data_IF_457254309190
#
_entry.id   IF_457254309190
#
_cell.length_a   1.000
_cell.length_b   1.000
_cell.length_c   1.000
_cell.angle_alpha   90.00
_cell.angle_beta   90.00
_cell.angle_gamma   90.00
#
_symmetry.space_group_name_H-M   'P 1'
#
loop_
_entity.id
_entity.type
_entity.pdbx_description
1 polymer ?
#
# COMPACT_ATOMS: atom_id res chain seq x y z
N UNK A 1 1.19 12.13 24.50
CA UNK A 1 1.35 12.08 23.26
C UNK A 1 0.84 11.29 22.72
N UNK A 2 -0.60 11.82 21.86
CA UNK A 2 -1.90 11.61 21.46
C UNK A 2 -1.68 11.00 19.91
N UNK A 3 -1.92 9.77 19.83
CA UNK A 3 -1.31 8.94 19.23
C UNK A 3 -1.94 9.12 17.94
N UNK A 4 -2.22 9.65 17.27
CA UNK A 4 -3.15 9.73 16.08
C UNK A 4 -3.37 8.42 15.01
N UNK A 5 -3.95 7.47 15.63
CA UNK A 5 -4.64 6.33 14.88
C UNK A 5 -5.21 6.42 13.50
N UNK A 6 -4.68 6.05 12.66
CA UNK A 6 -5.31 5.97 11.16
C UNK A 6 -6.52 5.31 11.51
N UNK A 7 -8.01 5.87 11.35
CA UNK A 7 -9.26 4.76 11.38
C UNK A 7 -8.97 3.58 10.73
N UNK A 8 -9.53 2.17 11.50
CA UNK A 8 -9.55 1.42 10.54
C UNK A 8 -10.20 1.00 9.80
N UNK A 9 -10.91 1.97 9.16
CA UNK A 9 -11.77 1.64 8.28
C UNK A 9 -10.86 2.07 7.11
N UNK A 10 -10.13 3.07 7.49
CA UNK A 10 -9.04 3.86 6.46
C UNK A 10 -7.86 3.23 5.91
N UNK A 11 -7.40 1.58 7.21
CA UNK A 11 -6.20 1.13 7.15
C UNK A 11 -6.91 -0.25 5.92
N UNK A 12 -8.19 -0.54 6.15
CA UNK A 12 -8.61 -1.75 5.44
C UNK A 12 -9.14 -1.29 3.98
N UNK A 13 -8.92 -0.34 3.76
CA UNK A 13 -9.06 0.83 2.43
C UNK A 13 -7.43 0.28 1.59
N UNK A 14 -6.74 0.97 2.11
CA UNK A 14 -5.85 0.89 1.87
C UNK A 14 -4.81 -0.42 2.14
N UNK A 15 -5.78 -1.67 2.82
CA UNK A 15 -5.12 -2.66 2.52
C UNK A 15 -5.32 -3.67 1.10
N UNK A 16 -6.62 -3.05 0.43
CA UNK A 16 -7.51 -3.31 -0.28
C UNK A 16 -6.64 -2.81 -1.63
N UNK A 17 -6.62 -1.77 -1.27
CA UNK A 17 -5.26 -0.84 -2.64
C UNK A 17 -4.21 -1.68 -2.64
N UNK A 18 -3.71 -2.46 -1.70
CA UNK A 18 -2.09 -2.69 -2.22
C UNK A 18 -2.61 -4.28 -2.74
N UNK A 19 -3.65 -4.90 -2.08
CA UNK A 19 -4.01 -6.37 -2.65
C UNK A 19 -4.28 -6.40 -3.88
N UNK A 20 -5.31 -5.35 -4.17
CA UNK A 20 -6.07 -4.91 -6.06
C UNK A 20 -4.94 -4.75 -7.12
N UNK A 21 -3.76 -3.73 -6.16
CA UNK A 21 -2.11 -3.58 -7.29
C UNK A 21 -1.56 -4.66 -7.31
N UNK A 22 -1.43 -5.70 -6.45
CA UNK A 22 -0.52 -7.08 -6.48
C UNK A 22 -1.19 -7.52 -7.20
N UNK A 23 -2.73 -8.07 -7.07
CA UNK A 23 -3.45 -8.95 -8.41
C UNK A 23 -3.22 -8.70 -9.82
N UNK A 24 -3.70 -6.90 -9.59
CA UNK A 24 -3.69 -6.75 -10.91
C UNK A 24 -1.75 -6.86 -11.53
N UNK A 25 -0.50 -6.68 -11.17
CA UNK A 25 0.07 -6.95 -11.77
C UNK A 25 0.41 -8.67 -12.02
N UNK A 26 -0.04 -9.55 -10.77
CA UNK A 26 0.14 -11.35 -11.07
C UNK A 26 -0.90 -11.44 -12.60
N UNK A 27 -1.85 -10.99 -12.22
CA UNK A 27 -2.61 -11.22 -13.83
C UNK A 27 -1.94 -10.50 -15.26
N UNK A 28 -1.65 -9.19 -14.81
CA UNK A 28 -0.79 -8.42 -16.23
C UNK A 28 0.27 -9.68 -16.40
N UNK A 29 0.65 -10.50 -15.88
CA UNK A 29 2.02 -10.89 -16.05
C UNK A 29 1.13 -12.38 -16.77
N UNK A 30 0.41 -13.33 -16.18
CA UNK A 30 0.05 -13.89 -16.49
C UNK A 30 -1.20 -14.28 -17.98
N UNK A 31 -1.40 -12.44 -18.04
CA UNK A 31 -1.79 -12.44 -19.62
C UNK A 31 -0.57 -12.48 -20.56
N UNK A 32 0.53 -12.46 -20.59
CA UNK A 32 1.32 -12.60 -21.42
C UNK A 32 2.45 -13.98 -21.21
N UNK A 33 1.97 -15.38 -21.89
CA UNK A 33 2.27 -16.30 -21.80
C UNK A 33 3.59 -16.44 -21.92
N UNK A 34 4.82 -15.59 -23.20
CA UNK A 34 6.02 -15.40 -22.94
C UNK A 34 6.52 -14.47 -22.62
N UNK A 35 5.90 -14.22 -21.41
CA UNK A 35 6.60 -13.18 -20.36
C UNK A 35 8.22 -13.84 -19.93
N UNK A 36 8.42 -15.08 -19.84
CA UNK A 36 9.82 -15.45 -19.39
C UNK A 36 10.78 -15.74 -20.67
N UNK A 37 10.41 -15.93 -21.35
CA UNK A 37 11.03 -15.64 -23.10
C UNK A 37 12.13 -14.28 -23.20
N UNK A 38 11.05 -13.25 -22.27
CA UNK A 38 11.65 -11.75 -22.55
C UNK A 38 10.94 -11.02 -23.97
N UNK A 39 10.34 -11.44 -24.57
CA UNK A 39 10.59 -11.41 -26.45
C UNK A 39 9.12 -10.70 -26.71
N UNK A 40 7.63 -10.36 -25.29
CA UNK A 40 6.61 -10.24 -25.92
C UNK A 40 5.96 -9.71 -24.75
N UNK A 41 6.69 -8.28 -24.15
CA UNK A 41 5.86 -7.39 -23.29
C UNK A 41 5.30 -6.04 -24.00
N UNK A 42 4.44 -6.12 -23.58
CA UNK A 42 3.67 -4.56 -24.49
C UNK A 42 4.05 -3.86 -23.64
N UNK A 43 4.77 -2.21 -24.26
CA UNK A 43 4.73 -0.97 -23.63
C UNK A 43 3.85 -0.46 -22.48
N UNK A 44 2.34 -1.11 -22.75
CA UNK A 44 0.80 -0.80 -22.10
C UNK A 44 1.21 -1.57 -20.79
N UNK A 45 1.36 -2.68 -21.18
CA UNK A 45 1.86 -4.01 -20.07
C UNK A 45 2.71 -3.69 -18.92
N UNK A 46 3.45 -3.00 -19.18
CA UNK A 46 5.04 -2.43 -18.39
C UNK A 46 4.50 -1.42 -17.95
N UNK A 47 3.93 0.11 -18.25
CA UNK A 47 3.49 0.74 -17.80
C UNK A 47 2.20 0.52 -16.87
N UNK A 48 1.52 -0.29 -17.34
CA UNK A 48 0.49 -1.25 -15.90
C UNK A 48 1.42 -1.41 -14.88
N UNK A 49 1.91 -2.77 -14.88
CA UNK A 49 2.78 -3.14 -13.96
C UNK A 49 3.25 -2.16 -12.99
N UNK A 50 4.43 -0.96 -13.76
CA UNK A 50 4.61 0.28 -12.76
C UNK A 50 3.86 0.91 -12.12
N UNK A 51 2.57 1.54 -12.93
CA UNK A 51 1.94 2.19 -12.23
C UNK A 51 1.08 1.31 -10.94
N UNK A 52 0.62 -0.18 -11.04
CA UNK A 52 0.42 -1.00 -10.20
C UNK A 52 1.68 -1.39 -9.04
N UNK A 53 2.85 -1.26 -9.46
CA UNK A 53 3.56 -1.85 -8.73
C UNK A 53 3.85 -0.47 -7.42
N UNK A 54 3.53 0.67 -7.85
CA UNK A 54 3.82 2.04 -7.18
C UNK A 54 2.73 2.21 -6.04
N UNK A 55 1.57 1.72 -6.89
CA UNK A 55 0.29 2.02 -5.72
C UNK A 55 0.17 0.83 -4.63
N UNK A 56 1.00 -0.34 -4.84
CA UNK A 56 1.17 -1.14 -4.34
C UNK A 56 2.14 -1.16 -3.13
N UNK A 57 3.09 -0.07 -3.55
CA UNK A 57 4.37 0.33 -2.11
C UNK A 57 3.67 1.46 -1.79
N UNK A 58 2.88 2.23 -2.21
CA UNK A 58 1.93 2.93 -1.29
C UNK A 58 1.09 3.06 -0.48
N UNK A 59 0.20 1.54 -0.68
CA UNK A 59 -0.59 0.62 0.43
C UNK A 59 -0.51 0.09 1.38
N UNK A 60 1.22 -0.78 0.85
CA UNK A 60 2.20 -1.19 2.01
C UNK A 60 2.55 -0.21 3.01
N UNK A 61 2.76 1.09 2.62
CA UNK A 61 3.60 1.74 3.15
C UNK A 61 2.48 2.58 4.66
N UNK A 62 0.96 2.42 3.77
CA UNK A 62 0.39 3.16 5.22
C UNK A 62 0.20 2.28 6.02
N UNK A 63 -0.37 0.80 5.16
CA UNK A 63 -0.69 -0.55 6.17
C UNK A 63 0.44 -0.90 6.87
N UNK A 64 1.79 -1.13 7.09
CA UNK A 64 2.68 -1.53 7.50
C UNK A 64 3.33 -0.90 8.62
N UNK A 65 4.24 0.26 8.23
CA UNK A 65 4.87 1.03 9.57
C UNK A 65 3.88 1.95 10.25
N UNK A 66 2.40 2.11 9.52
CA UNK A 66 1.51 3.02 10.26
C UNK A 66 0.88 2.71 10.70
N UNK A 67 0.42 1.11 9.96
CA UNK A 67 -0.88 0.73 11.00
C UNK A 67 -0.78 -0.19 12.10
N UNK A 68 0.17 -1.53 11.46
CA UNK A 68 0.83 -2.89 12.27
C UNK A 68 1.98 -2.47 13.03
N UNK A 69 2.82 -1.34 12.59
CA UNK A 69 4.30 -1.24 13.38
C UNK A 69 3.94 -0.17 14.36
N UNK A 70 3.74 0.80 14.29
CA UNK A 70 2.86 1.95 14.63
C UNK A 70 4.54 2.69 14.77
N UNK A 71 5.17 2.91 13.88
CA UNK A 71 6.27 3.51 13.70
C UNK A 71 6.73 4.65 13.82
N UNK A 72 5.78 5.28 13.33
CA UNK A 72 4.79 6.76 12.62
C UNK A 72 4.81 7.64 14.27
N UNK A 73 5.42 8.66 14.59
CA UNK A 73 4.64 9.23 16.09
C UNK A 73 3.77 10.11 15.75
N UNK A 74 3.72 10.62 14.29
CA UNK A 74 3.31 11.72 13.79
C UNK A 74 2.35 11.09 12.05
N UNK A 75 0.76 11.42 12.14
CA UNK A 75 0.44 10.83 10.89
C UNK A 75 0.98 11.69 9.68
N UNK A 76 1.18 11.26 8.38
CA UNK A 76 1.58 12.07 7.52
C UNK A 76 0.75 13.28 7.02
N UNK A 77 0.89 14.12 6.63
CA UNK A 77 0.23 15.29 6.31
C UNK A 77 -1.15 14.89 5.63
N UNK A 78 -2.04 15.62 5.87
CA UNK A 78 -3.45 15.14 5.06
C UNK A 78 -2.98 16.02 3.38
N UNK A 79 -2.62 16.93 3.43
CA UNK A 79 -1.98 17.68 2.04
C UNK A 79 -1.20 16.30 1.06
N UNK A 80 -0.24 16.39 1.59
CA UNK A 80 0.42 14.88 1.04
C UNK A 80 0.16 13.58 0.52
N UNK A 81 -0.96 13.13 1.77
CA UNK A 81 -1.84 12.12 1.21
C UNK A 81 -2.56 12.36 -0.22
N UNK A 82 -3.27 13.43 -0.19
CA UNK A 82 -4.26 14.07 -1.17
C UNK A 82 -3.07 13.98 -2.61
N UNK A 83 -2.38 14.69 -2.78
CA UNK A 83 -1.55 14.53 -3.80
C UNK A 83 -1.30 13.13 -4.27
N UNK A 84 -0.84 12.33 -3.19
CA UNK A 84 -0.49 10.79 -3.88
C UNK A 84 -1.40 9.96 -4.27
N UNK A 85 -2.52 9.83 -3.39
CA UNK A 85 -3.95 9.61 -3.88
C UNK A 85 -4.51 10.03 -5.36
N UNK A 86 -4.45 11.43 -5.30
CA UNK A 86 -4.70 12.10 -6.82
C UNK A 86 -3.72 11.30 -7.61
N UNK A 87 -2.30 11.56 -7.36
CA UNK A 87 -1.62 11.24 -8.98
C UNK A 87 -1.44 9.58 -9.06
N UNK A 88 -1.66 8.56 -8.27
CA UNK A 88 -1.79 7.78 -8.35
C UNK A 88 -3.26 7.05 -9.03
N UNK A 89 -4.13 8.09 -8.07
CA UNK A 89 -5.24 7.80 -9.73
C UNK A 89 -5.38 7.61 -10.70
N UNK A 90 -4.34 9.33 -10.99
CA UNK A 90 -3.98 9.27 -12.69
C UNK A 90 -3.48 7.96 -12.96
N UNK A 91 -2.16 8.16 -12.44
CA UNK A 91 -1.28 7.24 -13.25
C UNK A 91 -1.97 5.52 -13.28
N UNK A 92 -3.02 5.20 -12.93
CA UNK A 92 -3.83 4.39 -12.71
C UNK A 92 -4.71 4.24 -13.98
N UNK A 93 -5.45 5.18 -14.04
CA UNK A 93 -6.76 5.35 -15.03
C UNK A 93 -6.08 5.47 -16.32
N UNK A 94 -4.60 6.34 -16.42
CA UNK A 94 -4.19 6.08 -17.84
C UNK A 94 -3.67 5.05 -17.80
N UNK A 95 -2.97 4.11 -17.37
CA UNK A 95 -2.48 2.80 -17.09
C UNK A 95 -3.93 1.73 -17.81
N UNK A 96 -4.80 1.97 -16.74
CA UNK A 96 -5.97 1.14 -17.37
C UNK A 96 -6.81 1.04 -18.75
N UNK A 97 -6.84 1.93 -19.15
CA UNK A 97 -7.34 3.09 -20.58
C UNK A 97 -5.91 2.07 -21.12
N UNK A 98 -4.63 2.30 -21.54
CA UNK A 98 -3.45 2.59 -22.27
C UNK A 98 -3.15 0.71 -22.63
N UNK A 99 -3.84 0.18 -21.42
CA UNK A 99 -3.78 -1.60 -21.31
C UNK A 99 -4.77 -1.47 -21.97
N UNK A 100 -6.28 -1.07 -21.38
CA UNK A 100 -7.52 -1.93 -22.46
C UNK A 100 -7.27 -1.51 -24.27
N UNK A 101 -6.68 -0.86 -23.94
CA UNK A 101 -6.84 -0.33 -25.77
C UNK A 101 -5.71 -0.65 -26.61
N UNK A 102 -4.52 -1.23 -25.87
CA UNK A 102 -3.34 -1.98 -26.54
C UNK A 102 -3.65 -2.95 -27.60
N UNK A 103 -3.30 -3.23 -28.91
CA UNK A 103 -3.12 -4.01 -30.05
C UNK A 103 -3.21 -5.41 -29.57
N UNK A 104 -2.37 -5.99 -28.29
CA UNK A 104 -2.29 -6.67 -27.68
C UNK A 104 -3.69 -7.50 -26.90
N UNK A 105 -4.42 -6.77 -26.78
CA UNK A 105 -6.00 -6.53 -26.09
C UNK A 105 -7.20 -6.78 -26.94
N UNK A 106 -7.05 -5.91 -27.73
CA UNK A 106 -8.17 -5.56 -28.38
C UNK A 106 -7.80 -6.92 -29.63
N UNK A 107 -6.76 -7.41 -30.22
CA UNK A 107 -6.95 -8.55 -31.38
C UNK A 107 -6.03 -9.92 -30.76
N UNK A 108 -6.46 -9.78 -29.40
CA UNK A 108 -5.97 -10.81 -28.10
C UNK A 108 -6.27 -12.51 -28.77
N UNK A 109 -7.67 -12.41 -29.37
CA UNK A 109 -7.78 -13.57 -30.17
C UNK A 109 -7.41 -13.99 -31.30
N UNK A 110 -6.96 -13.04 -32.00
CA UNK A 110 -6.81 -12.89 -33.48
C UNK A 110 -5.42 -13.32 -33.34
N UNK A 111 -4.75 -12.95 -32.53
CA UNK A 111 -3.12 -12.53 -32.45
C UNK A 111 -2.65 -14.72 -31.76
N UNK A 112 -3.41 -15.32 -30.91
CA UNK A 112 -3.61 -16.52 -30.53
C UNK A 112 -4.20 -17.66 -31.56
N UNK A 113 -4.90 -17.54 -32.50
CA UNK A 113 -5.24 -17.73 -33.62
C UNK A 113 -4.09 -18.03 -34.53
N UNK A 114 -3.47 -17.27 -34.86
CA UNK A 114 -2.38 -17.03 -35.85
C UNK A 114 -1.14 -17.94 -35.06
N UNK A 115 -0.84 -18.10 -33.58
CA UNK A 115 0.13 -18.30 -33.04
C UNK A 115 -0.07 -19.57 -33.30
N UNK A 116 -1.19 -20.31 -32.42
CA UNK A 116 -1.84 -21.71 -32.71
C UNK A 116 -1.35 -22.42 -33.64
N UNK A 117 -1.92 -21.73 -34.71
CA UNK A 117 -2.07 -22.66 -36.05
C UNK A 117 -0.35 -22.80 -37.20
N UNK A 118 0.50 -21.31 -36.70
CA UNK A 118 2.19 -21.99 -36.53
C UNK A 118 2.98 -22.24 -35.78
N UNK A 119 2.56 -22.15 -34.44
CA UNK A 119 3.55 -22.98 -33.47
C UNK A 119 3.03 -23.35 -32.47
N UNK A 120 1.82 -23.75 -32.69
CA UNK A 120 0.90 -24.89 -31.49
C UNK A 120 0.68 -24.26 -30.06
N UNK A 121 0.89 -23.61 -30.00
CA UNK A 121 0.34 -22.85 -28.63
C UNK A 121 0.14 -21.21 -28.93
N UNK A 122 -0.93 -20.75 -28.03
CA UNK A 122 -1.20 -19.40 -27.51
C UNK A 122 -0.35 -18.56 -27.19
N UNK A 123 -0.33 -17.43 -27.22
CA UNK A 123 0.73 -16.38 -26.98
C UNK A 123 0.43 -15.48 -25.48
N UNK A 124 -1.23 -15.29 -25.91
CA UNK A 124 -1.49 -14.01 -24.61
C UNK A 124 -3.23 -15.56 -23.79
N UNK A 125 -3.12 -14.51 -22.96
CA UNK A 125 -4.05 -15.28 -21.97
C UNK A 125 -5.14 -14.24 -21.55
N UNK A 126 -6.19 -13.89 -22.85
CA UNK A 126 -7.23 -13.05 -23.11
C UNK A 126 -7.85 -12.81 -21.66
N UNK A 127 -8.70 -13.66 -20.84
CA UNK A 127 -9.13 -13.90 -19.90
C UNK A 127 -8.51 -13.21 -18.90
N UNK A 128 -6.57 -13.25 -18.28
CA UNK A 128 -6.07 -12.77 -17.35
C UNK A 128 -5.64 -11.10 -18.05
N UNK A 129 -5.37 -11.13 -19.14
CA UNK A 129 -5.49 -9.71 -19.56
C UNK A 129 -6.26 -8.84 -18.78
N UNK A 130 -8.02 -9.20 -19.15
CA UNK A 130 -9.25 -8.49 -18.84
C UNK A 130 -9.25 -8.68 -17.72
N UNK A 131 -8.97 -9.93 -16.77
CA UNK A 131 -8.95 -9.45 -15.12
C UNK A 131 -8.25 -8.21 -14.52
N UNK A 132 -6.72 -8.47 -15.62
CA UNK A 132 -5.77 -7.51 -14.89
C UNK A 132 -6.09 -6.01 -14.99
N UNK A 133 -6.69 -5.57 -15.93
CA UNK A 133 -7.77 -4.49 -16.77
C UNK A 133 -8.70 -4.16 -15.25
N UNK A 134 -9.60 -4.52 -15.48
CA UNK A 134 -10.56 -4.73 -14.28
C UNK A 134 -9.76 -4.04 -12.95
N UNK A 135 -8.59 -4.69 -12.12
CA UNK A 135 -8.38 -4.79 -10.85
C UNK A 135 -7.93 -3.98 -11.11
N UNK A 136 -7.05 -3.28 -12.27
CA UNK A 136 -6.46 -1.38 -11.99
C UNK A 136 -7.64 -0.39 -11.87
N UNK A 137 -8.26 -0.64 -12.72
CA UNK A 137 -9.43 0.04 -12.44
C UNK A 137 -10.02 0.63 -11.19
N UNK A 138 -10.53 -1.07 -10.87
CA UNK A 138 -11.03 -1.15 -9.32
C UNK A 138 -9.99 -0.59 -8.01
N UNK A 139 -8.75 -0.19 -8.67
CA UNK A 139 -7.55 0.02 -7.79
C UNK A 139 -7.33 1.40 -7.30
N UNK A 140 -8.19 2.33 -9.22
CA UNK A 140 -7.79 3.48 -9.21
C UNK A 140 -9.29 3.79 -8.75
N UNK A 141 -10.09 3.30 -8.74
CA UNK A 141 -11.89 3.88 -7.68
C UNK A 141 -11.13 3.48 -6.32
N UNK A 142 -10.52 2.85 -5.77
CA UNK A 142 -10.41 2.32 -4.31
C UNK A 142 -9.20 4.07 -4.14
N UNK A 143 -8.38 4.61 -4.91
CA UNK A 143 -7.47 5.43 -4.56
C UNK A 143 -8.38 7.28 -4.69
N UNK A 144 -9.45 7.32 -5.59
CA UNK A 144 -10.71 8.33 -5.56
C UNK A 144 -11.34 7.67 -4.12
N UNK A 145 -12.03 7.34 -3.84
CA UNK A 145 -12.70 6.94 -2.44
C UNK A 145 -11.33 7.34 -1.44
N UNK A 146 -10.24 7.04 -1.58
CA UNK A 146 -9.21 7.69 -0.20
C UNK A 146 -9.53 9.22 -0.58
N UNK A 147 -9.53 9.66 -1.77
CA UNK A 147 -9.53 11.06 -1.74
C UNK A 147 -10.17 11.74 -1.60
N UNK A 148 -11.70 11.36 -1.86
CA UNK A 148 -12.32 11.99 -1.72
C UNK A 148 -13.65 12.25 -0.76
N UNK A 149 -12.95 10.63 0.36
CA UNK A 149 -13.00 10.85 1.52
C UNK A 149 -12.43 11.53 2.70
N UNK A 150 -11.11 11.89 2.10
CA UNK A 150 -9.91 13.20 2.66
C UNK A 150 -10.62 14.59 2.71
N UNK A 151 -11.32 14.69 1.34
CA UNK A 151 -12.07 15.99 1.18
C UNK A 151 -13.13 16.37 2.07
N UNK A 152 -14.28 15.22 2.18
CA UNK A 152 -15.40 15.28 2.78
C UNK A 152 -14.85 15.57 4.49
N UNK A 153 -14.10 15.12 5.33
CA UNK A 153 -14.11 14.91 6.85
C UNK A 153 -13.16 16.45 6.66
N UNK A 154 -12.65 17.73 6.04
CA UNK A 154 -11.92 18.86 6.16
C UNK A 154 -13.17 19.71 6.26
N UNK A 155 -14.21 18.97 5.24
CA UNK A 155 -15.37 20.16 5.51
C UNK A 155 -16.66 20.13 6.27
N UNK A 156 -16.71 18.52 6.61
CA UNK A 156 -17.36 18.78 7.95
C UNK A 156 -16.76 19.04 9.20
N UNK A 157 -15.50 19.48 9.07
CA UNK A 157 -14.57 19.75 10.42
C UNK A 157 -14.63 21.34 10.29
N UNK A 158 -14.45 21.59 9.34
CA UNK A 158 -14.81 23.35 8.69
C UNK A 158 -16.37 23.50 8.97
N UNK A 159 -17.49 22.72 8.90
CA UNK A 159 -18.66 22.85 9.30
C UNK A 159 -18.83 22.67 11.32
N UNK A 160 -18.15 22.10 11.63
CA UNK A 160 -18.18 21.78 13.23
C UNK A 160 -17.19 23.02 13.88
N UNK A 161 -16.42 23.92 12.89
CA UNK A 161 -15.67 24.74 13.47
C UNK A 161 -16.26 25.75 13.88
N UNK A 162 -16.99 26.44 13.91
CA UNK A 162 -17.39 27.61 14.67
C UNK A 162 -18.22 27.24 16.00
N UNK A 163 -18.81 26.04 16.25
CA UNK A 163 -19.07 25.76 17.71
C UNK A 163 -18.46 24.60 18.24
N UNK A 164 -17.06 24.21 18.28
CA UNK A 164 -16.59 23.32 19.11
C UNK A 164 -15.62 24.19 19.46
N UNK A 165 -14.90 24.71 18.72
CA UNK A 165 -13.89 25.75 19.53
C UNK A 165 -14.23 27.07 20.83
N UNK A 166 -15.51 27.75 20.32
CA UNK A 166 -16.04 28.16 21.36
C UNK A 166 -16.79 27.21 22.52
N UNK A 167 -16.74 25.74 22.87
CA UNK A 167 -17.20 24.71 23.84
C UNK A 167 -16.09 24.28 24.36
N UNK A 168 -14.70 24.66 23.94
CA UNK A 168 -13.56 23.95 24.48
C UNK A 168 -12.66 25.23 25.11
N UNK A 169 -13.43 26.35 24.98
CA UNK A 169 -12.68 27.63 25.42
C UNK A 169 -12.92 27.74 27.02
N UNK A 170 -14.33 27.26 27.45
CA UNK A 170 -15.03 27.00 28.58
C UNK A 170 -14.13 26.25 29.67
N UNK A 171 -13.22 25.48 29.28
CA UNK A 171 -13.00 24.14 30.57
C UNK A 171 -11.21 24.67 30.95
N UNK A 172 -10.82 25.68 30.51
CA UNK A 172 -9.68 26.05 30.78
C UNK A 172 -9.01 26.81 31.65
N UNK A 173 -10.25 26.28 33.65
CA UNK A 173 -9.36 27.19 34.55
C UNK A 173 -9.73 26.30 35.89
N UNK A 174 -8.50 25.61 36.04
CA UNK A 174 -8.16 25.01 37.74
C UNK A 174 -6.98 24.13 37.20
N UNK A 175 -5.58 23.49 38.08
CA UNK A 175 -5.32 24.27 38.21
C UNK A 175 -3.69 23.43 38.29
N UNK A 176 -2.67 24.08 37.98
CA UNK A 176 -0.88 24.10 39.00
C UNK A 176 -0.19 22.63 39.11
N UNK A 177 0.79 22.57 38.73
CA UNK A 177 1.41 21.89 39.55
C UNK A 177 2.72 21.34 38.73
N UNK A 178 3.77 21.80 38.75
CA UNK A 178 4.93 21.77 38.52
C UNK A 178 5.60 20.32 39.14
N UNK A 179 6.55 19.36 38.46
CA UNK A 179 7.72 18.76 38.96
C UNK A 179 8.32 18.29 38.16
N UNK A 180 9.38 18.56 39.19
CA UNK A 180 10.89 18.97 38.51
C UNK A 180 11.52 17.65 38.19
N UNK A 181 12.07 16.49 37.16
CA UNK A 181 12.33 15.61 37.01
C UNK A 181 13.64 15.60 37.30
N UNK A 182 14.57 14.87 38.25
CA UNK A 182 16.11 14.95 38.54
C UNK A 182 16.31 13.82 37.67
N UNK A 183 17.67 14.34 37.00
CA UNK A 183 18.45 13.26 35.97
C UNK A 183 19.48 12.20 37.10
N UNK A 184 19.44 10.91 36.71
CA UNK A 184 20.02 9.84 37.42
C UNK A 184 21.05 9.26 36.26
N UNK A 185 23.00 9.70 36.66
CA UNK A 185 23.57 9.40 36.21
C UNK A 185 24.13 8.08 35.46
N UNK A 186 25.13 8.14 34.83
CA UNK A 186 25.77 6.76 34.34
C UNK A 186 26.01 5.52 35.79
N UNK A 187 26.39 3.89 35.15
CA UNK A 187 26.74 3.21 35.82
C UNK A 187 27.01 1.95 35.18
N UNK A 188 27.73 0.93 35.32
CA UNK A 188 28.50 0.35 34.45
C UNK A 188 27.63 -1.04 34.34
N UNK A 189 27.54 -1.99 33.07
CA UNK A 189 26.80 -3.16 33.14
C UNK A 189 26.77 -4.03 33.35
N UNK A 190 25.78 -5.39 33.04
CA UNK A 190 26.34 -6.73 32.69
C UNK A 190 25.91 -7.58 31.20
N UNK A 191 26.10 -8.17 31.13
CA UNK A 191 26.08 -9.16 29.74
C UNK A 191 25.26 -9.37 28.90
N UNK A 192 25.11 -9.29 27.46
CA UNK A 192 24.34 -9.13 26.68
C UNK A 192 23.49 -10.24 26.31
N UNK A 193 22.79 -11.66 27.08
CA UNK A 193 22.10 -12.13 27.24
C UNK A 193 20.69 -11.99 27.94
N UNK A 194 21.10 -11.35 29.14
CA UNK A 194 19.84 -10.74 30.15
C UNK A 194 19.41 -9.75 29.15
N UNK A 195 20.08 -8.81 28.93
CA UNK A 195 19.68 -7.36 28.71
C UNK A 195 18.84 -7.82 27.00
N UNK A 196 18.78 -9.09 26.32
CA UNK A 196 17.69 -9.23 25.67
C UNK A 196 16.40 -9.80 26.32
N UNK A 197 16.53 -10.86 27.01
CA UNK A 197 15.39 -10.77 28.11
C UNK A 197 14.76 -9.87 28.33
N UNK A 198 15.17 -8.89 29.25
CA UNK A 198 14.71 -7.97 29.85
C UNK A 198 13.76 -6.71 28.69
N UNK A 199 14.31 -6.85 27.25
CA UNK A 199 13.72 -5.82 26.40
C UNK A 199 12.72 -6.85 25.77
N UNK A 200 12.94 -7.83 25.52
CA UNK A 200 12.10 -9.16 24.89
C UNK A 200 10.33 -8.86 25.87
N UNK A 201 10.68 -8.51 27.46
CA UNK A 201 9.96 -8.58 28.03
C UNK A 201 9.09 -7.01 28.25
N UNK A 202 10.08 -5.92 27.81
CA UNK A 202 9.26 -4.48 27.59
C UNK A 202 8.86 -3.97 26.25
N UNK A 203 8.78 -4.86 25.23
CA UNK A 203 8.24 -4.46 24.28
C UNK A 203 8.36 -6.04 23.33
N UNK A 204 7.47 -6.63 23.59
CA UNK A 204 6.28 -8.04 23.32
C UNK A 204 6.37 -7.45 21.48
N UNK A 205 6.66 -6.40 20.76
CA UNK A 205 6.34 -6.22 19.55
C UNK A 205 7.91 -6.23 18.49
N UNK A 206 8.65 -6.09 19.49
CA UNK A 206 10.17 -6.44 18.77
C UNK A 206 10.44 -7.91 18.37
N UNK A 207 9.52 -8.89 18.96
CA UNK A 207 9.86 -10.72 18.99
C UNK A 207 9.02 -10.65 17.76
N UNK A 208 7.66 -10.43 17.53
CA UNK A 208 6.90 -10.42 16.71
C UNK A 208 7.82 -9.81 14.97
N UNK A 209 8.42 -8.46 15.06
CA UNK A 209 9.29 -8.12 14.52
C UNK A 209 10.48 -8.97 13.39
N UNK A 210 11.12 -9.88 14.73
CA UNK A 210 12.30 -10.51 14.05
C UNK A 210 12.13 -11.45 13.96
N UNK A 211 10.47 -12.28 14.40
CA UNK A 211 10.25 -13.30 13.50
C UNK A 211 9.29 -13.18 12.04
N UNK A 212 9.11 -12.07 11.84
CA UNK A 212 8.01 -11.38 10.76
C UNK A 212 8.94 -11.19 9.85
N UNK A 213 10.21 -10.66 10.09
CA UNK A 213 10.89 -10.17 8.99
C UNK A 213 11.59 -11.35 8.38
N UNK A 214 11.42 -12.31 8.96
CA UNK A 214 11.97 -13.67 8.57
C UNK A 214 11.47 -14.51 7.74
N UNK A 215 10.11 -14.91 8.08
CA UNK A 215 9.07 -14.86 7.44
C UNK A 215 8.33 -14.10 5.85
N UNK A 216 8.53 -12.71 6.31
CA UNK A 216 8.56 -12.02 4.69
C UNK A 216 9.78 -12.36 3.76
N UNK A 217 10.90 -12.44 4.49
CA UNK A 217 12.35 -12.74 3.66
C UNK A 217 12.05 -13.97 2.96
N UNK A 218 11.39 -14.71 3.61
CA UNK A 218 11.49 -16.78 2.72
C UNK A 218 10.02 -16.59 2.16
N UNK A 219 9.17 -15.81 2.40
CA UNK A 219 8.22 -15.76 1.12
C UNK A 219 8.51 -14.57 0.06
N UNK A 220 8.86 -13.72 0.01
CA UNK A 220 9.51 -13.25 -0.95
C UNK A 220 10.49 -13.91 -1.90
N UNK A 221 11.60 -14.60 -0.97
CA UNK A 221 12.23 -15.89 -1.87
C UNK A 221 11.71 -16.82 -2.42
N UNK A 222 10.61 -17.47 -1.68
CA UNK A 222 9.74 -18.60 -2.18
C UNK A 222 8.96 -17.82 -3.73
N UNK A 223 8.70 -16.91 -3.32
CA UNK A 223 7.70 -16.08 -4.95
C UNK A 223 8.91 -15.92 -5.68
N UNK A 224 10.43 -15.29 -5.91
CA UNK A 224 11.13 -15.16 -6.65
C UNK A 224 11.94 -15.99 -7.45
N UNK A 225 11.40 -17.91 -6.71
CA UNK A 225 12.00 -19.08 -6.94
C UNK A 225 11.50 -19.93 -7.55
N UNK A 226 9.76 -19.48 -7.70
CA UNK A 226 8.69 -20.14 -8.60
C UNK A 226 8.31 -19.26 -9.16
N UNK A 227 8.75 -17.70 -9.45
CA UNK A 227 8.97 -17.13 -10.85
C UNK A 227 10.19 -17.06 -11.72
N UNK A 228 11.05 -17.47 -11.22
CA UNK A 228 12.35 -18.71 -12.44
C UNK A 228 12.52 -19.88 -12.66
#
# INVERSE_FOLDING_TARGET
MTTALLSSGRLGVRALQALCAVLAMIFTSLGYIKFTSGQLSSGSAIYTTIACYTAMLCGLYYVIPVGVLKLTSSAPKVLYQRLVDAVLAIALLIAGIIHATSDAVKDCSSYNTMFETYHGSALFRCGDMTVAIVLTFVTCALFLVTLVWSFMRDTCKSVNGDNLQAALADDDSQANGYVVASTPGKKDGPTSADATVDLDRQHPGLKIVRCTGRTLQFGCSVVALVCI
#
